data_IF_030499828347
#
_entry.id   IF_030499828347
#
_cell.length_a   1.000
_cell.length_b   1.000
_cell.length_c   1.000
_cell.angle_alpha   90.00
_cell.angle_beta   90.00
_cell.angle_gamma   90.00
#
_symmetry.space_group_name_H-M   'P 1'
#
loop_
_entity.id
_entity.type
_entity.pdbx_description
1 polymer ?
#
# COMPACT_ATOMS: atom_id res chain seq x y z
N UNK A 1 11.50 -9.24 17.31
CA UNK A 1 10.57 -10.14 16.70
C UNK A 1 8.82 -9.88 16.73
N UNK A 2 8.95 -9.28 15.83
CA UNK A 2 7.47 -8.92 15.10
C UNK A 2 6.89 -9.59 13.78
N UNK A 3 5.94 -10.55 13.85
CA UNK A 3 5.55 -11.24 12.60
C UNK A 3 4.09 -11.25 12.86
N UNK A 4 3.57 -11.19 11.41
CA UNK A 4 2.47 -11.81 11.15
C UNK A 4 2.37 -13.28 10.33
N UNK A 5 2.40 -14.22 11.43
CA UNK A 5 2.30 -15.75 10.59
C UNK A 5 1.57 -15.64 9.30
N UNK A 6 0.26 -15.84 9.86
CA UNK A 6 -0.72 -16.10 9.28
C UNK A 6 -2.10 -15.31 9.26
N UNK A 7 -3.09 -15.20 8.36
CA UNK A 7 -3.94 -14.45 8.63
C UNK A 7 -5.03 -15.35 7.87
N UNK A 8 -6.10 -15.66 8.61
CA UNK A 8 -7.23 -16.81 8.33
C UNK A 8 -8.26 -15.68 8.08
N UNK A 9 -9.26 -16.52 7.24
CA UNK A 9 -10.56 -15.82 6.74
C UNK A 9 -11.67 -16.96 6.11
N UNK A 10 -12.35 -16.81 6.84
CA UNK A 10 -13.77 -17.78 6.50
C UNK A 10 -15.22 -16.94 6.34
N UNK A 11 -16.48 -17.64 6.47
CA UNK A 11 -17.70 -16.66 6.29
C UNK A 11 -18.82 -17.83 6.44
N UNK A 12 -19.52 -17.58 7.09
CA UNK A 12 -21.23 -18.51 6.98
C UNK A 12 -22.19 -17.57 6.53
N UNK A 13 -23.37 -18.16 6.77
CA UNK A 13 -24.41 -17.35 6.22
C UNK A 13 -24.79 -15.98 6.98
N UNK A 14 -24.05 -15.80 7.87
CA UNK A 14 -24.73 -15.11 9.06
C UNK A 14 -23.28 -14.19 9.78
N UNK A 15 -22.23 -14.62 9.03
CA UNK A 15 -20.78 -13.83 9.57
C UNK A 15 -19.99 -14.21 8.78
N UNK A 16 -19.03 -13.14 8.97
CA UNK A 16 -17.33 -13.66 8.27
C UNK A 16 -16.73 -13.15 9.47
N UNK A 17 -15.72 -14.27 9.44
CA UNK A 17 -14.58 -14.13 10.59
C UNK A 17 -12.91 -14.27 10.20
N UNK A 18 -12.54 -13.52 11.08
CA UNK A 18 -11.05 -13.09 10.64
C UNK A 18 -10.27 -13.21 12.09
N UNK A 19 -8.94 -13.76 11.71
CA UNK A 19 -8.23 -14.00 12.52
C UNK A 19 -7.01 -13.70 12.18
N UNK A 20 -5.72 -13.50 12.79
CA UNK A 20 -4.33 -13.22 12.46
C UNK A 20 -3.35 -13.52 13.88
N UNK A 21 -2.66 -14.73 13.29
CA UNK A 21 -1.67 -14.92 14.50
C UNK A 21 -0.21 -14.58 14.09
N UNK A 22 0.62 -14.45 15.52
CA UNK A 22 1.75 -13.86 15.29
C UNK A 22 2.48 -13.48 16.27
N UNK A 23 3.38 -12.59 16.27
CA UNK A 23 4.19 -11.79 17.38
C UNK A 23 4.07 -10.61 17.30
N UNK A 24 3.76 -9.62 18.45
CA UNK A 24 4.05 -8.12 18.15
C UNK A 24 4.89 -7.66 18.88
N UNK A 25 4.71 -7.88 20.18
CA UNK A 25 6.24 -7.86 20.95
C UNK A 25 6.38 -6.35 21.69
N UNK A 26 5.00 -5.39 22.53
CA UNK A 26 4.85 -4.65 22.57
C UNK A 26 4.57 -3.46 22.04
N UNK A 27 4.13 -3.55 20.48
CA UNK A 27 3.60 -3.46 19.09
C UNK A 27 1.77 -3.64 19.49
N UNK A 28 1.36 -3.09 18.36
CA UNK A 28 -0.23 -3.34 17.33
C UNK A 28 -0.09 -4.09 16.35
N UNK A 29 -1.21 -4.89 16.29
CA UNK A 29 -1.55 -5.26 15.15
C UNK A 29 -2.84 -4.96 15.07
N UNK A 30 -2.90 -4.66 13.31
CA UNK A 30 -4.47 -4.31 12.58
C UNK A 30 -4.32 -4.68 10.84
N UNK A 31 -5.66 -5.58 11.24
CA UNK A 31 -5.99 -6.20 9.69
C UNK A 31 -6.87 -5.02 9.19
N UNK A 32 -6.34 -4.46 7.84
CA UNK A 32 -6.95 -3.61 7.19
C UNK A 32 -8.09 -4.42 6.33
N UNK A 33 -9.22 -4.04 6.06
CA UNK A 33 -10.33 -5.04 5.01
C UNK A 33 -11.10 -3.61 4.13
N UNK A 34 -11.25 -3.95 2.37
CA UNK A 34 -11.01 -3.03 1.70
C UNK A 34 -12.14 -3.89 0.94
N UNK A 35 -13.86 -3.76 1.29
CA UNK A 35 -14.50 -4.58 0.60
C UNK A 35 -15.79 -3.99 -0.25
N UNK A 36 -15.44 -2.39 -0.33
CA UNK A 36 -16.47 -1.43 -1.15
C UNK A 36 -15.62 -1.32 -2.55
N UNK A 37 -14.67 -1.56 -2.76
CA UNK A 37 -14.15 -0.73 -4.14
C UNK A 37 -14.51 -1.77 -5.36
N UNK A 38 -15.03 -0.91 -6.47
CA UNK A 38 -14.99 0.17 -6.90
C UNK A 38 -16.13 1.14 -6.36
N UNK A 39 -16.99 0.13 -5.49
CA UNK A 39 -18.51 1.01 -5.05
C UNK A 39 -18.09 1.91 -3.82
N UNK A 40 -17.57 3.01 -4.30
CA UNK A 40 -17.70 4.01 -2.94
C UNK A 40 -19.12 3.99 -2.45
N UNK A 41 -19.74 4.65 -1.17
CA UNK A 41 -20.82 4.35 -0.82
C UNK A 41 -21.23 3.14 0.44
N UNK A 42 -20.92 2.38 0.15
CA UNK A 42 -21.05 1.11 1.45
C UNK A 42 -21.24 1.53 2.55
N UNK A 43 -19.91 2.31 2.60
CA UNK A 43 -20.22 2.79 4.31
C UNK A 43 -19.82 4.13 4.15
N UNK A 44 -20.87 4.99 3.12
CA UNK A 44 -20.79 6.29 3.39
C UNK A 44 -22.05 6.82 4.20
N UNK A 45 -21.67 7.57 4.89
CA UNK A 45 -22.78 8.51 5.89
C UNK A 45 -23.74 8.97 4.94
N UNK A 46 -24.59 8.88 4.50
CA UNK A 46 -25.72 9.57 3.69
C UNK A 46 -25.00 10.24 2.34
N UNK A 47 -25.15 10.65 1.32
CA UNK A 47 -24.90 11.30 0.13
C UNK A 47 -23.94 11.87 -0.12
N UNK A 48 -22.55 11.52 0.39
CA UNK A 48 -20.70 11.35 0.16
C UNK A 48 -20.90 10.46 -0.76
N UNK A 49 -19.88 10.26 -1.72
CA UNK A 49 -19.11 9.31 -2.03
C UNK A 49 -17.84 8.73 -1.56
N UNK A 50 -17.81 8.16 -0.32
CA UNK A 50 -16.57 7.76 0.49
C UNK A 50 -16.08 6.61 -0.12
N UNK A 51 -14.75 6.49 -0.16
CA UNK A 51 -13.87 4.98 -1.32
C UNK A 51 -12.93 4.81 0.08
N UNK A 52 -13.33 4.77 1.58
CA UNK A 52 -12.25 4.29 2.21
C UNK A 52 -11.56 5.09 2.76
N UNK A 53 -10.35 4.65 3.42
CA UNK A 53 -9.21 5.33 3.40
C UNK A 53 -8.27 5.52 3.15
N UNK A 54 -8.02 6.89 2.71
CA UNK A 54 -6.57 6.93 1.82
C UNK A 54 -5.15 7.35 3.01
N UNK A 55 -5.21 7.29 3.71
CA UNK A 55 -4.37 7.37 4.58
C UNK A 55 -4.94 7.20 6.54
N UNK A 56 -3.52 6.59 7.24
CA UNK A 56 -4.19 6.98 8.81
C UNK A 56 -3.63 7.83 9.08
N UNK A 57 -2.44 8.32 8.93
CA UNK A 57 -1.79 9.96 9.30
C UNK A 57 -2.38 10.91 10.17
N UNK A 58 -3.72 10.74 10.21
CA UNK A 58 -4.73 11.80 10.71
C UNK A 58 -6.11 11.61 11.18
N UNK A 59 -6.07 10.39 11.54
CA UNK A 59 -7.15 9.42 12.09
C UNK A 59 -7.66 10.39 13.38
N UNK A 60 -8.90 10.14 13.98
CA UNK A 60 -9.60 11.04 15.02
C UNK A 60 -9.37 10.22 16.06
N UNK A 61 -8.86 8.76 15.67
CA UNK A 61 -8.57 7.40 16.90
C UNK A 61 -7.77 6.52 16.09
N UNK A 62 -6.94 5.95 16.60
CA UNK A 62 -5.71 4.79 15.90
C UNK A 62 -4.94 5.64 14.61
N UNK A 63 -4.51 6.50 14.97
CA UNK A 63 -3.93 7.30 14.44
C UNK A 63 -2.04 6.39 13.78
N UNK A 64 -1.93 6.15 12.44
CA UNK A 64 -0.18 5.67 11.97
C UNK A 64 -0.04 6.01 11.24
N UNK A 65 1.41 6.19 11.05
CA UNK A 65 1.86 6.92 9.91
C UNK A 65 2.23 5.96 8.44
N UNK A 66 0.89 5.50 8.15
CA UNK A 66 0.25 4.90 6.79
C UNK A 66 -0.51 5.47 5.35
N UNK A 67 0.01 5.52 4.83
CA UNK A 67 -0.86 5.80 3.40
C UNK A 67 -1.11 4.85 2.82
N UNK A 68 -2.47 4.28 2.00
CA UNK A 68 -2.49 3.19 1.07
C UNK A 68 -2.02 4.00 -0.73
N UNK A 69 -1.35 2.63 -1.14
CA UNK A 69 -0.51 2.72 -2.44
C UNK A 69 -1.73 1.96 -3.32
N UNK A 70 -2.04 2.46 -4.56
CA UNK A 70 -2.71 1.62 -5.69
C UNK A 70 -4.15 0.84 -5.82
N UNK A 71 -4.48 2.26 -5.19
CA UNK A 71 -6.29 1.94 -5.07
C UNK A 71 -6.98 1.00 -3.84
N UNK A 72 -5.90 0.83 -3.39
CA UNK A 72 -5.95 -0.22 -1.58
C UNK A 72 -6.96 1.16 -0.78
N UNK A 73 -7.98 0.97 -0.62
CA UNK A 73 -9.02 1.65 0.26
C UNK A 73 -9.93 1.06 1.52
N UNK A 74 -9.04 1.11 2.73
CA UNK A 74 -9.47 0.10 3.52
C UNK A 74 -10.89 0.56 4.25
N UNK A 75 -11.76 0.21 4.02
CA UNK A 75 -13.30 0.76 4.48
C UNK A 75 -13.28 0.35 6.23
N UNK A 76 -12.79 -0.10 7.09
CA UNK A 76 -12.77 -0.83 8.64
C UNK A 76 -11.69 -1.72 8.81
N UNK A 77 -11.34 -1.83 9.81
CA UNK A 77 -10.31 -2.28 10.21
C UNK A 77 -10.29 -2.89 11.46
N UNK A 78 -9.58 -4.16 11.96
CA UNK A 78 -9.73 -4.72 13.23
C UNK A 78 -8.54 -4.43 13.88
N UNK A 79 -8.38 -3.89 15.48
CA UNK A 79 -7.01 -3.26 15.92
C UNK A 79 -7.11 -3.80 17.06
N UNK A 80 -5.85 -4.49 17.41
CA UNK A 80 -5.29 -4.53 18.90
C UNK A 80 -3.77 -4.62 19.37
N UNK A 81 -3.68 -4.25 20.78
CA UNK A 81 -2.40 -3.92 20.93
C UNK A 81 -1.71 -4.88 21.98
N UNK A 82 -0.36 -5.16 22.33
CA UNK A 82 -0.15 -5.93 23.37
C UNK A 82 -0.69 -6.19 24.72
N UNK A 83 -0.92 -7.01 25.12
CA UNK A 83 -1.18 -7.75 26.14
C UNK A 83 -3.28 -7.22 26.66
N UNK A 84 -3.94 -6.46 25.05
CA UNK A 84 -5.53 -6.43 24.82
C UNK A 84 -6.16 -7.88 24.49
N UNK A 85 -7.18 -8.04 25.61
CA UNK A 85 -7.75 -8.79 25.29
C UNK A 85 -9.35 -8.85 24.78
N UNK A 86 -9.19 -7.32 24.34
CA UNK A 86 -10.43 -7.01 23.77
C UNK A 86 -10.46 -6.27 22.49
N UNK A 87 -9.89 -6.73 20.89
CA UNK A 87 -9.82 -5.95 19.97
C UNK A 87 -10.84 -4.74 19.82
N UNK A 88 -10.24 -4.05 18.90
CA UNK A 88 -11.41 -2.84 18.61
C UNK A 88 -11.82 -2.66 17.17
N UNK A 89 -12.66 -2.46 16.81
CA UNK A 89 -13.51 -2.53 15.38
C UNK A 89 -13.10 -1.26 14.75
N UNK A 90 -12.83 -0.70 14.05
CA UNK A 90 -12.80 0.82 13.32
C UNK A 90 -13.54 0.77 11.58
N UNK A 91 -14.23 1.82 11.89
CA UNK A 91 -15.42 1.67 10.89
C UNK A 91 -15.18 2.70 10.38
N UNK A 92 -14.52 3.06 8.87
CA UNK A 92 -14.11 4.42 8.38
C UNK A 92 -16.17 4.93 7.77
N UNK A 93 -15.47 6.12 8.46
CA UNK A 93 -16.97 7.64 8.13
C UNK A 93 -16.96 8.74 7.45
N UNK A 94 -15.35 8.57 7.12
CA UNK A 94 -14.90 9.75 6.47
C UNK A 94 -13.39 9.68 5.95
N UNK A 95 -13.08 10.94 5.11
CA UNK A 95 -11.75 10.61 5.06
C UNK A 95 -10.34 10.76 5.99
N UNK A 96 -10.67 11.29 6.99
CA UNK A 96 -9.94 11.43 8.73
C UNK A 96 -10.78 11.03 9.92
N UNK A 97 -12.28 10.11 9.44
CA UNK A 97 -12.36 9.61 10.68
C UNK A 97 -13.52 8.22 10.59
N UNK A 98 -12.89 7.92 11.84
CA UNK A 98 -13.14 6.27 12.08
C UNK A 98 -14.44 6.23 13.20
N UNK A 99 -15.36 5.15 13.19
CA UNK A 99 -16.08 5.33 14.38
C UNK A 99 -15.39 4.19 15.27
N UNK A 100 -15.00 3.77 16.53
CA UNK A 100 -14.22 2.65 17.28
C UNK A 100 -15.32 2.44 17.48
N UNK A 101 -15.72 0.80 17.60
CA UNK A 101 -16.46 -0.24 18.46
C UNK A 101 -15.93 -1.34 19.28
N UNK A 102 -16.39 -1.86 20.61
CA UNK A 102 -16.05 -2.40 21.35
C UNK A 102 -16.69 -3.86 21.07
N UNK A 103 -16.26 -5.09 21.02
CA UNK A 103 -16.44 -6.07 21.24
C UNK A 103 -17.99 -6.54 22.10
N UNK A 104 -19.15 -7.48 21.39
CA UNK A 104 -19.86 -7.68 22.36
C UNK A 104 -19.55 -8.70 23.94
N UNK A 105 -19.55 -8.05 24.98
CA UNK A 105 -19.83 -8.76 26.19
C UNK A 105 -18.16 -7.92 26.85
N UNK A 106 -17.67 -6.77 26.41
CA UNK A 106 -17.00 -5.86 27.05
C UNK A 106 -17.39 -5.53 28.27
N UNK A 107 -16.39 -5.06 29.44
CA UNK A 107 -16.85 -4.13 30.41
C UNK A 107 -17.59 -3.03 30.66
N UNK A 108 -17.15 -2.25 29.16
CA UNK A 108 -17.98 -0.93 28.96
C UNK A 108 -19.03 -0.62 28.05
N UNK A 109 -19.15 -2.09 27.31
CA UNK A 109 -20.10 -1.92 25.59
C UNK A 109 -21.06 -3.05 25.75
N UNK A 110 -22.10 -2.77 24.95
CA UNK A 110 -23.47 -2.62 23.89
C UNK A 110 -22.78 -3.31 22.57
N UNK A 111 -21.10 -3.91 22.47
CA UNK A 111 -20.88 -4.39 21.14
C UNK A 111 -21.39 -5.35 20.21
N UNK A 112 -21.70 -5.24 19.18
CA UNK A 112 -22.30 -5.94 18.28
C UNK A 112 -21.42 -7.03 17.65
N UNK A 113 -20.70 -7.28 17.77
CA UNK A 113 -19.59 -8.51 16.82
C UNK A 113 -19.15 -9.07 18.10
N UNK A 114 -17.95 -10.16 17.86
CA UNK A 114 -17.40 -10.63 18.91
C UNK A 114 -16.15 -10.54 18.17
N UNK A 115 -15.06 -10.45 19.46
CA UNK A 115 -13.46 -10.37 19.28
C UNK A 115 -13.14 -11.07 20.29
N UNK A 116 -11.38 -11.22 20.35
CA UNK A 116 -10.82 -11.43 21.08
C UNK A 116 -9.11 -11.56 20.71
N UNK A 117 -8.01 -11.26 21.44
CA UNK A 117 -7.08 -11.44 21.48
C UNK A 117 -5.87 -11.85 22.34
N UNK A 118 -4.79 -12.52 22.19
CA UNK A 118 -4.14 -12.69 23.30
C UNK A 118 -2.60 -12.41 23.25
N UNK A 119 -2.34 -11.90 22.23
CA UNK A 119 -1.20 -10.41 22.19
C UNK A 119 -0.71 -10.95 23.98
N UNK A 120 0.80 -10.92 23.73
CA UNK A 120 2.05 -11.17 25.22
C UNK A 120 3.41 -11.38 25.32
N UNK A 121 4.06 -10.01 24.75
CA UNK A 121 5.26 -9.77 24.40
C UNK A 121 5.72 -10.27 23.24
N UNK A 122 6.61 -11.67 23.74
CA UNK A 122 6.99 -12.42 22.91
C UNK A 122 6.52 -13.83 22.91
N UNK A 123 5.53 -14.40 23.69
CA UNK A 123 4.59 -15.33 23.69
C UNK A 123 4.66 -15.75 21.96
N UNK A 124 4.69 -16.57 21.48
CA UNK A 124 4.20 -17.82 20.28
C UNK A 124 2.95 -17.92 20.68
N UNK A 125 1.96 -18.22 19.18
CA UNK A 125 1.11 -19.13 19.11
C UNK A 125 -0.18 -17.82 19.91
N UNK A 126 0.10 -17.22 19.46
CA UNK A 126 -0.92 -15.82 20.15
C UNK A 126 -1.28 -15.12 18.89
N UNK A 127 -2.97 -15.10 18.69
CA UNK A 127 -3.80 -14.78 18.16
C UNK A 127 -4.79 -13.39 18.38
N UNK A 128 -5.37 -12.92 17.31
CA UNK A 128 -6.54 -12.26 17.35
C UNK A 128 -7.29 -12.47 16.76
N UNK A 129 -8.77 -12.19 16.77
CA UNK A 129 -10.19 -13.26 16.23
C UNK A 129 -11.08 -11.93 16.30
N UNK A 130 -11.89 -12.24 15.16
CA UNK A 130 -13.30 -11.56 14.77
C UNK A 130 -14.54 -12.39 14.55
N UNK A 131 -15.47 -11.93 14.92
CA UNK A 131 -16.52 -12.82 14.00
C UNK A 131 -17.82 -11.51 14.07
N UNK A 132 -17.58 -10.76 12.39
CA UNK A 132 -18.46 -9.87 12.64
C UNK A 132 -20.07 -10.39 11.34
N UNK A 133 -20.87 -9.79 11.79
CA UNK A 133 -21.84 -9.98 11.26
C UNK A 133 -21.70 -9.49 9.76
N UNK A 134 -22.24 -10.21 8.58
CA UNK A 134 -22.60 -9.12 7.03
C UNK A 134 -22.84 -7.87 7.03
N UNK A 135 -24.03 -7.53 7.61
CA UNK A 135 -23.98 -6.20 7.46
C UNK A 135 -23.03 -5.31 8.29
N UNK A 136 -22.36 -5.54 9.14
CA UNK A 136 -21.54 -4.82 9.95
C UNK A 136 -20.32 -4.39 9.10
N UNK A 137 -19.78 -5.76 8.28
CA UNK A 137 -18.71 -6.06 7.47
C UNK A 137 -18.69 -5.51 6.03
N UNK A 138 -20.30 -5.17 5.89
CA UNK A 138 -20.99 -4.56 4.94
C UNK A 138 -21.34 -3.43 4.85
N UNK A 139 -20.98 -2.25 6.12
CA UNK A 139 -21.26 -0.97 6.31
C UNK A 139 -22.74 -0.91 6.01
N UNK A 140 -23.79 -1.80 6.11
CA UNK A 140 -25.09 -1.42 6.76
C UNK A 140 -26.00 -1.01 7.93
N UNK A 141 -26.50 -0.40 8.60
CA UNK A 141 -26.74 -0.29 9.67
C UNK A 141 -27.54 -1.39 9.99
N UNK A 142 -27.37 -1.63 11.60
CA UNK A 142 -28.06 -2.51 12.69
C UNK A 142 -29.32 -2.86 12.35
N UNK A 143 -30.07 -1.55 11.88
CA UNK A 143 -31.67 -2.05 12.18
C UNK A 143 -32.44 -2.54 10.66
N UNK A 144 -31.72 -1.75 9.80
CA UNK A 144 -31.58 -2.57 8.09
C UNK A 144 -31.36 -4.15 7.99
N UNK A 145 -29.85 -4.18 8.26
CA UNK A 145 -29.43 -5.40 8.65
C UNK A 145 -29.00 -5.37 6.76
N UNK A 146 -28.23 -6.80 6.48
CA UNK A 146 -27.58 -6.95 4.91
C UNK A 146 -29.22 -7.38 4.72
N UNK A 147 -29.49 -6.92 3.21
CA UNK A 147 -30.50 -7.50 2.44
C UNK A 147 -30.51 -9.23 1.99
N UNK A 148 -31.34 -9.48 2.34
CA UNK A 148 -31.66 -11.30 1.87
C UNK A 148 -32.67 -11.60 0.79
N UNK A 149 -32.12 -12.83 0.27
CA UNK A 149 -33.36 -13.27 -0.78
C UNK A 149 -33.25 -14.58 -0.52
N UNK A 150 -34.34 -15.27 -0.63
CA UNK A 150 -34.65 -16.29 -0.91
C UNK A 150 -33.80 -17.43 -1.86
N UNK A 151 -33.11 -18.39 -1.61
CA UNK A 151 -32.85 -19.74 -2.35
C UNK A 151 -32.67 -20.47 -2.08
N UNK A 152 -33.20 -21.59 -3.29
CA UNK A 152 -34.08 -22.33 -3.16
C UNK A 152 -33.04 -23.79 -3.29
N UNK A 153 -31.51 -23.54 -4.08
CA UNK A 153 -30.81 -24.51 -4.21
C UNK A 153 -30.17 -24.56 -2.18
N UNK A 154 -30.04 -23.28 -1.58
CA UNK A 154 -29.66 -23.54 -0.05
C UNK A 154 -30.58 -23.87 0.73
N UNK A 155 -31.97 -23.73 0.31
CA UNK A 155 -33.05 -23.61 1.31
C UNK A 155 -33.05 -23.08 1.98
N UNK A 156 -32.79 -21.97 1.81
CA UNK A 156 -33.08 -20.94 3.21
C UNK A 156 -32.88 -19.19 2.44
N UNK A 157 -33.09 -17.99 2.96
CA UNK A 157 -32.89 -17.09 3.23
C UNK A 157 -31.39 -16.34 3.07
N UNK A 158 -30.67 -16.50 2.01
CA UNK A 158 -29.08 -16.06 2.23
C UNK A 158 -28.87 -14.22 1.82
N UNK A 159 -28.16 -14.16 1.88
CA UNK A 159 -27.20 -12.81 1.77
C UNK A 159 -27.35 -12.05 0.78
N UNK A 160 -27.14 -11.12 0.19
CA UNK A 160 -27.33 -10.58 -1.01
C UNK A 160 -25.89 -9.38 -1.09
N UNK A 161 -25.54 -9.66 -1.31
CA UNK A 161 -24.27 -8.76 -1.81
C UNK A 161 -24.11 -7.18 -2.33
N UNK A 162 -24.02 -6.28 -1.86
CA UNK A 162 -24.20 -5.05 -2.65
C UNK A 162 -23.44 -5.09 -3.95
N UNK A 163 -24.31 -4.77 -5.14
CA UNK A 163 -23.88 -4.55 -6.36
C UNK A 163 -22.48 -4.15 -6.79
N UNK A 164 -21.74 -5.20 -7.63
CA UNK A 164 -20.27 -5.21 -7.83
C UNK A 164 -19.19 -5.27 -6.66
N UNK A 165 -19.92 -5.54 -5.56
CA UNK A 165 -19.17 -6.29 -4.60
C UNK A 165 -18.67 -7.74 -4.55
N UNK A 166 -17.54 -8.25 -5.14
CA UNK A 166 -17.08 -9.55 -5.40
C UNK A 166 -15.86 -10.01 -3.87
N UNK A 167 -15.20 -9.16 -3.95
CA UNK A 167 -13.54 -9.25 -3.71
C UNK A 167 -13.73 -8.59 -2.27
N UNK A 168 -12.91 -8.90 -1.21
CA UNK A 168 -12.27 -8.90 0.24
C UNK A 168 -10.88 -8.52 -0.13
N UNK A 169 -10.52 -7.23 -0.26
CA UNK A 169 -8.90 -6.97 -0.65
C UNK A 169 -8.55 -6.93 1.29
N UNK A 170 -7.55 -7.41 1.68
CA UNK A 170 -7.12 -7.79 3.15
C UNK A 170 -5.31 -7.31 2.95
N UNK A 171 -5.19 -6.91 3.95
CA UNK A 171 -3.35 -6.71 4.68
C UNK A 171 -3.69 -6.60 5.60
N UNK A 172 -2.71 -7.32 6.33
CA UNK A 172 -2.05 -7.16 7.87
C UNK A 172 -0.98 -6.20 8.60
N UNK A 173 -0.99 -5.29 8.69
CA UNK A 173 0.57 -4.79 9.76
C UNK A 173 0.58 -4.64 11.45
N UNK A 174 1.96 -4.89 11.52
CA UNK A 174 2.33 -4.28 12.53
C UNK A 174 2.71 -3.45 12.71
N UNK A 175 2.36 -2.59 13.56
CA UNK A 175 2.95 -0.71 14.42
C UNK A 175 3.46 -0.38 15.74
N UNK A 176 3.85 0.53 16.03
CA UNK A 176 4.53 0.38 17.06
C UNK A 176 3.58 1.01 17.87
N UNK A 177 3.80 0.91 18.72
CA UNK A 177 2.84 1.09 19.87
C UNK A 177 2.09 2.78 20.35
N UNK A 178 2.99 3.39 19.58
CA UNK A 178 2.03 4.98 19.98
C UNK A 178 1.40 5.49 18.84
N UNK A 179 0.69 6.58 18.99
CA UNK A 179 0.20 7.29 17.78
C UNK A 179 0.63 8.07 16.65
N UNK A 180 0.80 8.14 15.63
CA UNK A 180 1.38 8.46 14.72
C UNK A 180 3.22 7.89 14.30
N UNK A 181 3.05 6.44 14.77
CA UNK A 181 3.93 5.82 14.27
C UNK A 181 3.93 4.55 13.35
N UNK A 182 4.83 4.63 12.23
CA UNK A 182 4.47 3.62 11.09
C UNK A 182 4.77 2.45 11.78
N UNK A 183 5.67 1.39 11.08
CA UNK A 183 5.42 0.25 11.81
C UNK A 183 6.67 -1.11 10.91
N UNK A 184 6.54 -2.37 11.75
CA UNK A 184 7.99 -2.71 10.86
C UNK A 184 7.99 -3.85 10.15
N UNK A 185 6.37 -4.19 10.37
CA UNK A 185 6.00 -5.24 9.45
C UNK A 185 4.33 -5.63 8.64
N UNK A 186 4.18 -6.01 7.74
CA UNK A 186 3.52 -6.06 7.10
C UNK A 186 2.88 -7.07 5.87
N UNK A 187 1.95 -7.95 6.10
CA UNK A 187 1.09 -9.60 5.33
C UNK A 187 0.01 -8.56 4.47
N UNK A 188 0.55 -9.13 2.83
CA UNK A 188 0.97 -9.26 2.26
C UNK A 188 2.55 -8.46 1.71
N UNK A 189 3.72 -8.87 1.95
CA UNK A 189 4.70 -8.07 1.88
C UNK A 189 4.70 -6.96 0.89
N UNK A 190 4.82 -5.72 1.71
CA UNK A 190 4.81 -4.94 0.72
C UNK A 190 6.01 -4.25 -0.42
N UNK A 191 5.51 -3.10 -1.36
CA UNK A 191 6.40 -3.10 -2.09
C UNK A 191 7.30 -1.90 -2.29
N UNK A 192 7.06 -1.07 -1.53
CA UNK A 192 7.65 -0.12 -1.27
C UNK A 192 8.96 -0.24 -0.10
N UNK A 193 8.40 -1.26 1.06
CA UNK A 193 9.58 -1.95 2.04
C UNK A 193 8.39 -1.28 3.26
N UNK A 194 9.38 -1.02 4.27
CA UNK A 194 9.02 -1.09 5.44
C UNK A 194 9.96 0.05 6.28
N UNK A 195 10.28 1.15 7.18
CA UNK A 195 10.74 1.88 7.54
C UNK A 195 12.29 1.45 8.75
N UNK A 196 12.87 1.58 9.15
CA UNK A 196 13.33 1.17 10.55
C UNK A 196 12.83 2.20 11.56
N UNK A 197 12.64 3.04 11.01
CA UNK A 197 12.70 4.64 11.79
C UNK A 197 10.79 4.42 11.52
N UNK A 198 10.13 4.71 12.54
CA UNK A 198 8.66 4.77 12.81
C UNK A 198 8.23 5.97 12.51
N UNK A 199 8.62 6.90 12.67
CA UNK A 199 8.47 8.31 12.18
C UNK A 199 8.11 8.83 10.83
N UNK A 200 8.73 7.77 10.03
CA UNK A 200 8.92 7.60 8.59
C UNK A 200 6.94 7.04 8.28
N UNK A 201 6.63 7.39 7.48
CA UNK A 201 5.49 7.07 6.63
C UNK A 201 5.85 5.56 5.68
N UNK A 202 4.87 4.92 6.24
CA UNK A 202 4.66 3.99 5.45
C UNK A 202 3.28 3.36 4.56
N UNK A 203 3.75 2.87 2.78
CA UNK A 203 2.89 3.13 1.97
C UNK A 203 2.30 2.15 1.94
N UNK A 204 1.12 1.32 2.17
CA UNK A 204 0.78 0.04 2.05
C UNK A 204 0.26 -0.08 0.78
N UNK A 205 0.84 -1.10 0.30
CA UNK A 205 0.67 -0.99 -1.66
C UNK A 205 0.74 -2.85 -2.38
N UNK A 206 0.02 -3.51 -1.47
CA UNK A 206 0.28 -4.65 -1.53
C UNK A 206 -1.05 -5.67 -0.90
N UNK A 207 -1.74 -6.27 -1.25
CA UNK A 207 -2.50 -7.36 -0.71
C UNK A 207 -3.31 -8.08 -0.77
N UNK A 208 -3.85 -9.23 -0.07
CA UNK A 208 -4.24 -9.91 -0.71
C UNK A 208 -5.80 -10.15 -1.31
N UNK A 209 -6.36 -10.59 -2.43
CA UNK A 209 -7.80 -10.66 -2.70
C UNK A 209 -8.29 -12.05 -2.96
N UNK A 210 -9.47 -12.04 -1.79
CA UNK A 210 -10.57 -12.76 -1.99
C UNK A 210 -11.44 -12.68 -2.81
N UNK A 211 -11.99 -13.71 -3.71
CA UNK A 211 -13.04 -13.32 -4.36
C UNK A 211 -14.05 -14.48 -3.62
N UNK A 212 -14.94 -13.85 -3.15
CA UNK A 212 -16.07 -13.94 -2.54
C UNK A 212 -17.23 -14.74 -3.13
N UNK A 213 -17.77 -14.40 -4.58
CA UNK A 213 -18.76 -14.65 -5.23
C UNK A 213 -18.39 -14.97 -6.62
N UNK A 214 -17.56 -15.93 -6.98
CA UNK A 214 -17.05 -16.60 -8.22
C UNK A 214 -17.67 -17.59 -8.93
N UNK A 215 -18.77 -18.23 -7.96
CA UNK A 215 -19.46 -19.59 -8.38
C UNK A 215 -20.72 -18.80 -8.25
N UNK A 216 -22.13 -19.37 -9.40
CA UNK A 216 -23.24 -18.99 -8.77
C UNK A 216 -23.95 -19.98 -8.04
N UNK A 217 -24.15 -19.89 -6.74
CA UNK A 217 -24.77 -20.64 -5.51
C UNK A 217 -25.71 -21.05 -6.14
N UNK A 218 -26.80 -20.89 -6.57
CA UNK A 218 -28.07 -21.38 -7.33
C UNK A 218 -27.96 -22.28 -8.17
N UNK A 219 -26.74 -22.31 -9.05
CA UNK A 219 -26.71 -23.07 -10.73
C UNK A 219 -25.58 -24.45 -9.96
N UNK A 220 -24.39 -23.86 -9.60
CA UNK A 220 -23.09 -24.59 -9.26
C UNK A 220 -22.17 -24.01 -10.20
N UNK A 221 -22.39 -23.02 -11.11
CA UNK A 221 -21.88 -22.85 -12.55
C UNK A 221 -20.88 -21.21 -12.13
N UNK A 222 -19.64 -21.64 -12.75
CA UNK A 222 -18.77 -20.40 -12.89
C UNK A 222 -19.56 -19.16 -13.09
N UNK A 223 -19.61 -17.97 -11.99
CA UNK A 223 -20.29 -16.73 -12.54
C UNK A 223 -20.80 -16.07 -11.09
N UNK A 224 -20.64 -14.97 -10.77
CA UNK A 224 -21.61 -14.13 -9.78
C UNK A 224 -22.56 -14.07 -9.54
N UNK A 225 -23.21 -14.53 -8.64
CA UNK A 225 -24.39 -14.41 -8.40
C UNK A 225 -25.44 -12.99 -7.07
N UNK A 226 -24.19 -12.34 -6.66
CA UNK A 226 -24.55 -11.01 -5.83
C UNK A 226 -24.81 -12.22 -4.15
N UNK A 227 -24.25 -13.55 -4.44
CA UNK A 227 -24.26 -14.37 -2.89
C UNK A 227 -22.85 -14.67 -2.30
N UNK A 228 -22.34 -14.68 -1.30
CA UNK A 228 -21.36 -14.98 -1.04
C UNK A 228 -21.00 -16.20 -1.22
N UNK A 229 -20.35 -17.15 -1.49
CA UNK A 229 -19.88 -18.21 -2.03
C UNK A 229 -19.95 -19.23 -0.55
N UNK A 230 -21.13 -19.85 -0.16
CA UNK A 230 -20.91 -20.65 0.59
C UNK A 230 -20.63 -22.27 0.90
N UNK A 231 -19.80 -22.35 1.71
CA UNK A 231 -18.85 -23.78 1.91
C UNK A 231 -18.00 -23.90 1.23
N UNK A 232 -16.97 -23.35 0.57
CA UNK A 232 -15.95 -23.15 0.01
C UNK A 232 -14.42 -22.73 1.27
N UNK A 233 -13.57 -23.77 0.49
CA UNK A 233 -12.08 -22.77 1.20
C UNK A 233 -11.89 -21.63 0.30
N UNK A 234 -11.99 -20.71 1.66
CA UNK A 234 -11.27 -19.77 0.91
C UNK A 234 -9.98 -19.25 0.30
N UNK A 235 -9.21 -20.18 0.76
CA UNK A 235 -7.87 -20.29 0.31
C UNK A 235 -7.61 -20.24 -1.57
N UNK A 236 -8.53 -21.20 -1.75
CA UNK A 236 -8.90 -21.70 -3.23
C UNK A 236 -9.19 -20.59 -3.83
N UNK A 237 -9.33 -19.63 -3.22
CA UNK A 237 -9.77 -18.28 -4.01
C UNK A 237 -9.21 -16.93 -3.73
N UNK A 238 -8.10 -17.16 -2.89
CA UNK A 238 -7.07 -16.31 -2.71
C UNK A 238 -5.90 -15.73 -3.89
N UNK A 239 -5.84 -14.96 -4.57
CA UNK A 239 -4.87 -14.27 -5.00
C UNK A 239 -4.39 -12.63 -4.67
N UNK A 240 -3.35 -12.32 -5.26
CA UNK A 240 -2.30 -10.83 -4.59
C UNK A 240 -2.48 -9.84 -5.56
N UNK A 241 -2.23 -8.76 -5.18
CA UNK A 241 -1.65 -7.41 -6.25
C UNK A 241 -0.60 -7.95 -6.10
N UNK A 242 0.58 -7.93 -5.83
CA UNK A 242 1.62 -8.85 -5.96
C UNK A 242 2.04 -9.84 -5.02
N UNK A 243 2.06 -11.10 -5.71
CA UNK A 243 2.10 -12.52 -5.43
C UNK A 243 3.96 -12.60 -4.51
N UNK A 244 3.81 -12.44 -2.75
CA UNK A 244 4.78 -13.11 -2.41
C UNK A 244 5.57 -14.24 -2.73
N UNK A 245 6.91 -14.50 -2.29
CA UNK A 245 7.85 -13.53 -1.27
C UNK A 245 8.23 -12.24 -2.66
N UNK A 246 8.09 -10.89 -2.20
CA UNK A 246 8.89 -10.16 -3.35
C UNK A 246 10.37 -10.25 -3.12
N UNK A 247 11.00 -10.67 -4.06
CA UNK A 247 12.29 -10.76 -3.99
C UNK A 247 12.92 -9.66 -3.94
N UNK A 248 13.85 -8.60 -3.64
CA UNK A 248 14.79 -7.43 -3.78
C UNK A 248 15.82 -7.68 -5.10
N UNK A 249 15.63 -6.98 -5.68
CA UNK A 249 16.50 -6.41 -7.07
C UNK A 249 17.32 -5.30 -7.06
N UNK A 250 18.57 -5.76 -7.47
CA UNK A 250 19.48 -4.45 -7.40
C UNK A 250 19.33 -4.20 -8.61
N UNK A 251 19.26 -2.70 -9.09
CA UNK A 251 19.69 -1.66 -10.11
C UNK A 251 20.56 -1.48 -10.26
N UNK A 252 21.39 -1.25 -11.33
CA UNK A 252 22.42 -0.18 -12.20
C UNK A 252 22.33 0.50 -12.79
N UNK A 253 23.17 1.35 -13.42
CA UNK A 253 22.76 2.21 -14.66
C UNK A 253 23.57 1.13 -15.72
N UNK A 254 22.95 1.12 -16.97
CA UNK A 254 23.36 0.71 -17.97
C UNK A 254 22.91 1.87 -19.71
N UNK A 255 24.19 1.29 -20.52
CA UNK A 255 23.89 2.18 -21.80
C UNK A 255 24.14 3.68 -21.88
N UNK A 256 24.93 4.59 -20.20
CA UNK A 256 24.44 5.60 -20.42
C UNK A 256 25.35 6.14 -22.10
N UNK A 257 24.66 7.64 -22.45
CA UNK A 257 25.41 8.31 -23.38
C UNK A 257 24.87 9.72 -22.85
N UNK A 258 25.52 10.62 -23.51
CA UNK A 258 25.20 12.03 -24.06
C UNK A 258 24.98 12.09 -25.25
N UNK A 259 24.50 13.05 -25.86
CA UNK A 259 23.88 13.44 -27.01
C UNK A 259 24.84 13.86 -27.58
N UNK A 260 25.79 14.79 -26.89
CA UNK A 260 26.78 15.40 -27.45
C UNK A 260 28.06 15.60 -26.36
N UNK A 261 29.50 15.57 -26.38
CA UNK A 261 30.49 15.39 -25.17
C UNK A 261 30.35 16.64 -24.50
N UNK A 262 29.63 18.41 -25.05
CA UNK A 262 30.33 19.20 -24.59
C UNK A 262 28.85 20.10 -24.92
N UNK A 263 28.41 21.29 -24.21
CA UNK A 263 27.66 22.54 -25.01
C UNK A 263 28.76 23.98 -24.53
N UNK A 264 27.71 24.68 -25.45
CA UNK A 264 28.10 26.50 -25.49
C UNK A 264 26.45 27.01 -24.66
N UNK A 265 26.88 27.27 -23.17
CA UNK A 265 25.85 27.97 -22.70
C UNK A 265 25.51 29.36 -23.30
N UNK A 266 26.04 30.02 -23.93
CA UNK A 266 26.05 31.10 -24.85
C UNK A 266 25.38 31.31 -25.90
N UNK A 267 25.26 30.27 -26.17
CA UNK A 267 24.39 29.69 -27.70
C UNK A 267 23.28 28.64 -27.36
N UNK A 268 22.94 29.39 -26.16
CA UNK A 268 21.16 27.84 -26.05
C UNK A 268 21.40 27.06 -25.73
N UNK A 269 23.09 26.25 -26.31
CA UNK A 269 23.24 25.14 -25.69
C UNK A 269 22.90 24.01 -24.98
N UNK A 270 22.00 22.89 -24.84
CA UNK A 270 21.96 22.08 -23.79
C UNK A 270 22.40 20.62 -24.50
N UNK A 271 22.59 20.06 -23.04
CA UNK A 271 23.25 18.42 -23.06
C UNK A 271 22.23 17.75 -22.85
N UNK A 272 21.57 16.64 -23.45
CA UNK A 272 20.89 15.60 -23.36
C UNK A 272 21.74 14.59 -22.53
N UNK A 273 21.26 13.75 -21.79
CA UNK A 273 21.66 12.48 -21.32
C UNK A 273 20.97 11.06 -21.48
N UNK A 274 21.10 10.07 -21.84
CA UNK A 274 20.03 8.65 -21.60
C UNK A 274 20.69 7.80 -21.18
N UNK A 275 20.28 7.07 -20.43
CA UNK A 275 20.65 5.21 -19.37
C UNK A 275 19.70 4.50 -19.65
N UNK A 276 20.05 3.41 -19.52
CA UNK A 276 18.85 2.47 -19.14
C UNK A 276 19.67 1.85 -17.83
N UNK A 277 18.88 0.61 -17.44
CA UNK A 277 18.94 0.26 -16.31
C UNK A 277 19.33 -1.16 -16.38
N UNK A 278 19.65 -1.63 -15.88
CA UNK A 278 19.85 -3.66 -15.97
C UNK A 278 19.55 -3.94 -14.20
N UNK A 279 18.97 -5.67 -13.85
CA UNK A 279 18.91 -5.95 -15.07
C UNK A 279 16.86 -5.41 -15.74
N UNK A 280 16.67 -5.70 -16.97
CA UNK A 280 15.64 -5.84 -17.60
C UNK A 280 14.51 -6.32 -16.79
N UNK A 281 13.48 -5.96 -16.35
CA UNK A 281 12.27 -6.80 -15.83
C UNK A 281 11.37 -7.55 -16.43
N UNK A 282 10.96 -8.46 -16.24
CA UNK A 282 9.89 -9.27 -16.67
C UNK A 282 8.60 -8.33 -16.77
N UNK A 283 7.43 -8.25 -17.48
CA UNK A 283 6.31 -7.67 -17.59
C UNK A 283 5.32 -7.33 -16.01
N UNK A 284 5.60 -8.62 -15.82
CA UNK A 284 4.63 -8.97 -14.01
C UNK A 284 5.48 -8.24 -13.57
N UNK A 285 6.96 -7.51 -13.78
CA UNK A 285 7.41 -7.17 -12.14
C UNK A 285 7.02 -5.57 -12.35
N UNK A 286 6.26 -4.83 -13.16
CA UNK A 286 5.88 -3.72 -13.71
C UNK A 286 5.65 -2.42 -12.37
N UNK A 287 5.55 -3.29 -11.19
CA UNK A 287 5.21 -2.43 -9.92
C UNK A 287 7.03 -2.19 -9.68
N UNK A 288 7.60 -2.56 -10.00
CA UNK A 288 8.92 -1.74 -9.59
C UNK A 288 9.64 -0.54 -9.75
N UNK A 289 9.60 0.34 -9.39
CA UNK A 289 10.07 1.77 -9.68
C UNK A 289 11.75 2.00 -9.13
N UNK A 290 12.02 3.02 -10.34
CA UNK A 290 13.59 3.11 -9.08
C UNK A 290 13.34 4.93 -9.49
N UNK A 291 14.14 5.63 -8.10
CA UNK A 291 14.42 6.98 -7.90
C UNK A 291 15.32 7.49 -8.05
N UNK A 292 15.86 8.72 -8.71
CA UNK A 292 17.08 9.41 -9.32
C UNK A 292 17.09 10.01 -8.20
N UNK A 293 18.65 10.79 -8.28
CA UNK A 293 18.72 12.12 -7.67
C UNK A 293 20.28 11.85 -9.07
N UNK A 294 20.01 13.36 -9.59
CA UNK A 294 21.07 14.02 -10.33
C UNK A 294 21.70 15.35 -9.80
N UNK A 295 23.36 15.35 -10.19
CA UNK A 295 23.76 17.07 -10.08
C UNK A 295 24.83 17.35 -10.94
N UNK A 296 25.27 18.33 -11.09
CA UNK A 296 26.51 18.31 -11.41
C UNK A 296 27.36 19.00 -10.64
N UNK A 297 28.49 18.90 -10.84
CA UNK A 297 29.30 19.47 -10.07
C UNK A 297 31.03 19.96 -11.05
N UNK A 298 31.86 21.13 -10.59
CA UNK A 298 33.08 21.48 -11.18
C UNK A 298 33.96 20.78 -10.47
N UNK A 299 35.19 20.75 -11.36
CA UNK A 299 37.04 19.90 -11.45
C UNK A 299 36.85 20.09 -9.66
N UNK A 300 36.56 21.17 -8.94
CA UNK A 300 37.30 20.63 -7.29
C UNK A 300 35.92 19.94 -6.42
N UNK A 301 35.14 19.53 -7.10
CA UNK A 301 33.97 18.92 -6.40
C UNK A 301 33.02 19.48 -6.06
N UNK A 302 32.59 20.85 -6.39
CA UNK A 302 31.74 21.56 -5.67
C UNK A 302 30.66 21.67 -6.54
N UNK A 303 29.49 21.31 -5.55
CA UNK A 303 28.24 21.32 -6.53
C UNK A 303 27.85 22.84 -6.90
N UNK A 304 27.86 22.18 -8.44
CA UNK A 304 27.08 24.00 -9.37
C UNK A 304 25.39 23.61 -9.50
N UNK A 305 24.94 22.34 -9.91
CA UNK A 305 23.37 22.59 -10.21
C UNK A 305 22.79 21.40 -10.04
N UNK A 306 21.78 21.59 -9.37
CA UNK A 306 20.53 20.38 -9.26
C UNK A 306 19.96 20.23 -10.16
N UNK A 307 19.81 19.12 -10.97
CA UNK A 307 18.98 18.91 -12.00
C UNK A 307 17.43 18.25 -11.23
N UNK A 308 17.42 17.27 -10.34
CA UNK A 308 16.19 16.35 -9.99
C UNK A 308 16.75 16.00 -8.35
N UNK A 309 16.05 15.73 -7.49
CA UNK A 309 16.15 14.87 -6.31
C UNK A 309 14.99 14.05 -5.97
N UNK A 310 15.68 13.54 -5.05
CA UNK A 310 14.55 12.20 -4.82
C UNK A 310 13.04 12.69 -4.33
N UNK A 311 13.11 13.47 -4.38
CA UNK A 311 11.81 13.96 -3.92
C UNK A 311 11.18 15.28 -4.32
N UNK A 312 12.14 15.74 -5.86
CA UNK A 312 11.57 16.51 -6.97
C UNK A 312 10.15 16.11 -7.29
N UNK A 313 9.11 16.78 -7.26
CA UNK A 313 7.73 16.30 -8.08
C UNK A 313 7.88 15.94 -9.96
N UNK A 314 9.19 16.42 -10.52
CA UNK A 314 9.69 16.16 -11.82
C UNK A 314 10.19 14.66 -11.75
N UNK A 315 10.97 14.53 -10.92
CA UNK A 315 11.11 13.27 -10.82
C UNK A 315 10.61 12.04 -9.98
N UNK A 316 9.59 11.90 -10.90
CA UNK A 316 8.35 10.45 -10.82
C UNK A 316 9.40 9.35 -10.97
N UNK A 317 9.07 8.34 -10.03
CA UNK A 317 9.84 7.01 -9.97
C UNK A 317 9.57 6.56 -11.27
N UNK A 318 10.55 5.88 -11.62
CA UNK A 318 10.93 5.68 -13.34
C UNK A 318 10.66 4.26 -13.43
N UNK A 319 10.62 4.06 -14.44
CA UNK A 319 9.92 2.06 -15.04
C UNK A 319 11.31 2.11 -15.15
N UNK A 320 12.05 0.85 -15.01
CA UNK A 320 13.42 0.29 -15.10
C UNK A 320 13.68 -0.26 -17.11
N UNK A 321 12.00 -0.74 -17.23
CA UNK A 321 12.13 -1.49 -18.90
C UNK A 321 12.48 -0.22 -19.65
N UNK A 322 11.40 0.78 -19.43
CA UNK A 322 11.31 2.28 -20.38
C UNK A 322 13.04 2.82 -20.38
N UNK A 323 13.54 3.01 -22.06
CA UNK A 323 14.65 3.88 -22.16
C UNK A 323 14.29 5.24 -21.77
N UNK A 324 15.01 5.33 -20.85
CA UNK A 324 14.76 7.21 -20.21
C UNK A 324 15.00 7.92 -20.86
N UNK A 325 14.38 8.67 -21.44
CA UNK A 325 14.32 10.27 -22.46
C UNK A 325 13.45 11.08 -21.45
N UNK A 326 13.84 11.87 -20.43
CA UNK A 326 12.91 12.66 -19.92
C UNK A 326 13.74 13.95 -20.34
N UNK A 327 12.09 14.74 -20.41
CA UNK A 327 12.47 16.63 -20.53
C UNK A 327 13.54 16.84 -18.89
N UNK A 328 13.88 16.18 -18.00
CA UNK A 328 14.48 16.70 -17.06
C UNK A 328 15.93 16.12 -17.00
N UNK A 329 15.80 15.04 -17.83
CA UNK A 329 17.36 14.80 -18.10
C UNK A 329 18.32 15.56 -18.78
N UNK A 330 18.58 16.74 -18.63
CA UNK A 330 19.04 17.70 -19.45
C UNK A 330 19.76 18.88 -18.80
N UNK A 331 20.84 19.61 -19.07
CA UNK A 331 21.71 20.83 -18.77
C UNK A 331 22.18 21.48 -19.34
N UNK A 332 21.78 22.90 -19.53
CA UNK A 332 22.06 24.17 -20.31
C UNK A 332 23.03 24.88 -19.99
N UNK A 333 23.73 24.00 -19.09
CA UNK A 333 24.90 25.20 -18.49
C UNK A 333 24.76 26.00 -17.61
N UNK A 334 23.85 26.06 -16.84
CA UNK A 334 23.01 27.20 -15.49
C UNK A 334 23.61 26.41 -14.13
N UNK A 335 24.21 27.31 -13.63
CA UNK A 335 24.09 27.06 -11.76
C UNK A 335 22.74 27.18 -11.29
N UNK A 336 22.67 26.68 -9.93
CA UNK A 336 21.42 26.97 -9.17
C UNK A 336 21.00 28.52 -9.19
N UNK A 337 21.90 29.17 -9.41
CA UNK A 337 21.11 31.05 -9.29
C UNK A 337 20.65 31.17 -10.96
N UNK A 338 20.96 30.25 -11.67
CA UNK A 338 20.88 30.70 -13.04
C UNK A 338 21.21 31.75 -14.17
N UNK A 339 22.60 31.17 -13.24
CA UNK A 339 23.93 31.86 -14.38
C UNK A 339 24.42 30.82 -14.79
N UNK A 340 25.37 31.28 -16.59
CA UNK A 340 26.03 31.17 -17.07
C UNK A 340 27.15 30.19 -15.90
N UNK A 341 27.47 29.09 -16.22
CA UNK A 341 28.89 28.81 -15.62
C UNK A 341 29.82 28.82 -16.62
N UNK A 342 31.69 29.06 -15.89
CA UNK A 342 32.47 29.09 -16.49
C UNK A 342 32.75 27.88 -18.21
N UNK A 343 33.91 28.22 -18.89
CA UNK A 343 34.46 27.07 -19.44
C UNK A 343 35.14 25.98 -18.45
N UNK A 344 35.20 24.90 -18.84
CA UNK A 344 35.60 24.06 -18.35
C UNK A 344 34.86 22.65 -18.35
N UNK A 345 35.81 21.55 -17.38
CA UNK A 345 35.02 20.64 -17.42
C UNK A 345 34.33 20.53 -16.20
N UNK A 346 33.10 19.55 -16.55
CA UNK A 346 31.82 19.47 -15.20
C UNK A 346 31.22 17.86 -15.21
N UNK A 347 30.93 17.94 -13.90
CA UNK A 347 30.74 15.78 -13.83
C UNK A 347 29.20 16.17 -13.32
N UNK A 348 28.53 15.35 -14.45
CA UNK A 348 26.95 14.87 -13.71
C UNK A 348 27.31 13.69 -12.89
N UNK A 349 27.09 13.63 -11.78
CA UNK A 349 26.87 12.52 -10.89
C UNK A 349 25.35 12.03 -10.96
N UNK A 350 24.84 11.04 -10.42
CA UNK A 350 23.75 10.36 -10.71
C UNK A 350 24.29 9.41 -9.46
N UNK A 351 22.60 9.25 -8.73
CA UNK A 351 22.47 8.53 -8.01
C UNK A 351 21.13 7.25 -8.13
N UNK A 352 21.15 6.25 -7.78
CA UNK A 352 19.89 5.22 -7.96
C UNK A 352 19.76 5.39 -6.43
N UNK A 353 18.90 6.32 -6.23
CA UNK A 353 18.32 5.80 -4.68
C UNK A 353 17.33 5.23 -3.51
N UNK A 354 17.56 4.53 -2.41
CA UNK A 354 18.82 5.20 -1.51
C UNK A 354 20.20 5.31 -2.09
N UNK A 355 20.83 5.90 -2.19
CA UNK A 355 22.75 4.96 -2.75
C UNK A 355 22.66 3.88 -3.23
N UNK A 356 22.30 2.81 -4.20
CA UNK A 356 21.70 1.69 -4.29
C UNK A 356 23.34 1.78 -5.73
N UNK A 357 23.05 2.60 -6.17
CA UNK A 357 24.43 2.68 -7.69
C UNK A 357 24.65 4.42 -8.12
N UNK A 358 25.60 4.58 -8.40
CA UNK A 358 26.37 5.68 -8.66
C UNK A 358 26.70 5.78 -10.04
N UNK A 359 26.11 6.88 -10.63
CA UNK A 359 27.28 6.81 -11.64
C UNK A 359 28.05 8.51 -11.90
N UNK A 360 29.16 8.55 -12.75
CA UNK A 360 29.88 9.44 -12.66
C UNK A 360 30.20 10.13 -14.05
N UNK A 361 29.84 11.13 -14.85
CA UNK A 361 30.19 11.33 -16.08
C UNK A 361 30.18 12.81 -16.77
N UNK A 362 31.19 13.22 -17.05
CA UNK A 362 32.32 14.34 -17.32
C UNK A 362 31.53 14.87 -18.44
N UNK A 363 31.35 16.04 -18.51
CA UNK A 363 30.88 16.87 -20.02
C UNK A 363 31.57 18.37 -20.03
N UNK A 364 32.13 18.97 -21.17
CA UNK A 364 32.74 19.97 -21.64
C UNK A 364 31.66 21.41 -21.62
N UNK A 365 32.46 22.09 -21.10
CA UNK A 365 31.57 23.52 -21.20
C UNK A 365 32.40 24.42 -22.06
N UNK A 366 31.89 24.60 -23.20
CA UNK A 366 32.84 25.88 -23.84
C UNK A 366 32.05 26.91 -23.98
N UNK A 367 33.13 28.25 -24.61
CA UNK A 367 32.46 29.78 -24.36
C UNK A 367 33.08 30.24 -25.86
#
# INVERSE_FOLDING_TARGET
DNDIAQIYITWDADSVYFAADGTINGNNLIILWDVGNPHPGVFAATGTLFDGLAEMTNLNSWRRNFVFGEGFRPDLFGATWDGNTAPRLLVASGGNTVVEQQPAGSATGAGQFRAVASFQGTQADRAMEFGLPWWQFLGFDAATGVPRRPSTALGDSVITLPEGVRHIRVAGVITAAGDGTGGPDSAPDNLQGHEVDASIQVTIDNWAIIDIDATNDETGALGADGIPDLGIEPRDRVSFQVRPPVVPIRFEFDQFSFDRPYLAPERSEIVQFRFDFSPKLPPEQFFRKVRLSAEIYDLHGRKVRTLYTEDSPANEARDPNDPVISEIDRWDGLDDDGRLVEAGLYFLRMILEPDLARLTRSVGVIR
#
